data_IF_872044267022
#
_entry.id   IF_872044267022
#
_cell.length_a   1.000
_cell.length_b   1.000
_cell.length_c   1.000
_cell.angle_alpha   90.00
_cell.angle_beta   90.00
_cell.angle_gamma   90.00
#
_symmetry.space_group_name_H-M   'P 1'
#
loop_
_entity.id
_entity.type
_entity.pdbx_description
1 polymer ?
#
# COMPACT_ATOMS: atom_id res chain seq x y z
N UNK A 1 2.35 10.48 -12.00
CA UNK A 1 3.32 10.45 -10.53
C UNK A 1 4.58 9.70 -11.01
N UNK A 2 6.04 9.99 -11.34
CA UNK A 2 7.09 9.73 -12.13
C UNK A 2 7.29 8.65 -10.39
N UNK A 3 8.06 7.85 -11.05
CA UNK A 3 9.08 6.57 -10.03
C UNK A 3 9.39 7.43 -9.02
N UNK A 4 10.04 8.70 -9.12
CA UNK A 4 10.81 9.70 -8.27
C UNK A 4 10.09 10.54 -7.21
N UNK A 5 8.91 11.04 -8.05
CA UNK A 5 7.76 11.41 -7.24
C UNK A 5 7.24 10.49 -5.80
N UNK A 6 7.33 9.38 -6.56
CA UNK A 6 6.39 8.17 -5.46
C UNK A 6 7.38 7.85 -4.23
N UNK A 7 9.00 7.60 -5.15
CA UNK A 7 9.99 7.20 -3.76
C UNK A 7 10.03 8.35 -2.45
N UNK A 8 9.99 9.98 -3.09
CA UNK A 8 10.30 11.10 -1.94
C UNK A 8 9.22 11.27 -1.97
N UNK A 9 7.88 10.63 -1.70
CA UNK A 9 6.85 11.25 -1.10
C UNK A 9 6.93 11.00 -0.11
N UNK A 10 6.67 11.97 1.14
CA UNK A 10 6.87 11.39 2.68
C UNK A 10 6.23 10.42 3.46
N UNK A 11 4.93 10.33 2.78
CA UNK A 11 4.07 9.32 3.38
C UNK A 11 4.34 7.44 2.94
N UNK A 12 4.66 7.79 1.43
CA UNK A 12 5.77 6.06 0.93
C UNK A 12 7.01 6.43 1.94
N UNK A 13 7.76 7.04 2.12
CA UNK A 13 8.78 6.97 2.90
C UNK A 13 8.54 6.59 4.39
N UNK A 14 7.31 6.98 4.66
CA UNK A 14 6.85 6.68 5.81
C UNK A 14 6.32 5.10 5.58
N UNK A 15 5.88 4.85 5.01
CA UNK A 15 5.58 3.25 4.56
C UNK A 15 6.27 2.24 4.12
N UNK A 16 7.67 2.70 3.39
CA UNK A 16 8.77 1.85 3.16
C UNK A 16 9.61 2.05 4.56
N UNK A 17 9.45 2.80 5.78
CA UNK A 17 10.65 2.56 6.88
C UNK A 17 10.04 1.95 7.86
N UNK A 18 8.73 1.97 7.96
CA UNK A 18 7.62 0.57 8.60
C UNK A 18 8.28 -0.53 7.94
N UNK A 19 8.22 -1.10 6.08
CA UNK A 19 7.98 -2.02 6.29
C UNK A 19 9.87 -2.41 6.54
N UNK A 20 10.62 -1.74 6.02
CA UNK A 20 11.94 -1.67 6.44
C UNK A 20 12.59 -2.35 7.53
N UNK A 21 12.12 -1.65 9.07
CA UNK A 21 11.98 -1.99 9.95
C UNK A 21 11.27 -3.40 10.43
N UNK A 22 10.15 -3.60 10.18
CA UNK A 22 9.57 -4.47 10.08
C UNK A 22 9.98 -5.69 9.59
N UNK A 23 10.63 -5.93 8.12
CA UNK A 23 11.27 -6.88 7.90
C UNK A 23 12.82 -6.87 8.73
N UNK A 24 13.21 -5.79 9.10
CA UNK A 24 14.72 -6.15 9.55
C UNK A 24 14.53 -7.10 10.53
N UNK A 25 13.54 -6.76 11.60
CA UNK A 25 13.11 -7.51 12.83
C UNK A 25 13.03 -8.82 13.01
N UNK A 26 12.17 -8.96 11.44
CA UNK A 26 11.70 -10.43 11.10
C UNK A 26 12.98 -11.25 10.68
N UNK A 27 13.55 -11.00 9.65
CA UNK A 27 14.34 -11.67 9.17
C UNK A 27 15.47 -12.55 9.97
N UNK A 28 15.90 -12.44 11.14
CA UNK A 28 16.36 -13.09 11.99
C UNK A 28 15.93 -14.33 12.56
N UNK A 29 14.13 -14.29 12.11
CA UNK A 29 13.67 -15.67 12.44
C UNK A 29 12.45 -16.10 11.23
N UNK A 30 13.47 -16.09 10.16
CA UNK A 30 12.78 -16.30 8.98
C UNK A 30 12.30 -17.97 9.14
N UNK A 31 10.96 -18.33 9.53
CA UNK A 31 10.45 -19.61 8.98
C UNK A 31 9.10 -19.16 8.09
N UNK A 32 8.75 -20.49 7.39
CA UNK A 32 8.19 -20.48 6.40
C UNK A 32 6.90 -20.05 6.62
N UNK A 33 5.88 -20.09 7.88
CA UNK A 33 4.94 -19.69 8.83
C UNK A 33 4.95 -18.29 8.82
N UNK A 34 6.03 -17.66 8.91
CA UNK A 34 6.47 -16.30 8.86
C UNK A 34 6.19 -15.91 7.54
N UNK A 35 6.71 -16.40 6.99
CA UNK A 35 6.75 -15.62 5.50
C UNK A 35 5.08 -16.00 4.51
N UNK A 36 4.50 -16.99 5.43
CA UNK A 36 3.02 -17.34 4.69
C UNK A 36 2.20 -16.15 5.42
N UNK A 37 2.35 -15.34 6.15
CA UNK A 37 1.72 -14.13 7.56
C UNK A 37 1.87 -13.14 6.83
N UNK A 38 3.31 -12.62 6.79
CA UNK A 38 3.76 -11.52 5.48
C UNK A 38 2.99 -11.83 4.10
N UNK A 39 3.35 -13.06 3.66
CA UNK A 39 2.29 -13.32 2.13
C UNK A 39 0.88 -12.27 2.25
N UNK A 40 -0.24 -13.15 3.60
CA UNK A 40 -1.33 -12.90 3.51
C UNK A 40 -1.38 -11.34 4.21
N UNK A 41 -0.63 -10.78 5.12
CA UNK A 41 -0.59 -9.51 5.13
C UNK A 41 -0.55 -8.25 3.48
N UNK A 42 0.40 -8.69 3.05
CA UNK A 42 0.59 -7.97 1.60
C UNK A 42 -0.53 -8.34 0.86
N UNK A 43 -1.20 -9.58 0.57
CA UNK A 43 -2.26 -9.67 -0.48
C UNK A 43 -3.33 -9.20 0.68
N UNK A 44 -4.02 -8.88 1.90
CA UNK A 44 -4.86 -8.27 2.38
C UNK A 44 -5.13 -6.88 2.10
N UNK A 45 -3.73 -6.03 2.20
CA UNK A 45 -3.42 -4.87 1.74
C UNK A 45 -3.39 -4.13 0.59
N UNK A 46 -3.11 -4.72 -0.22
CA UNK A 46 -2.83 -4.80 -1.71
C UNK A 46 -4.39 -4.97 -2.54
N UNK A 47 -5.07 -5.75 -1.93
CA UNK A 47 -6.40 -5.88 -2.33
C UNK A 47 -7.26 -4.70 -1.72
N UNK A 48 -7.31 -4.06 -0.44
CA UNK A 48 -7.84 -2.97 0.48
C UNK A 48 -7.44 -1.38 -0.19
N UNK A 49 -6.46 -1.41 -0.23
CA UNK A 49 -5.59 -0.28 -1.45
C UNK A 49 -6.42 -0.47 -2.52
N UNK A 50 -6.48 -1.22 -3.56
CA UNK A 50 -7.00 -1.58 -4.52
C UNK A 50 -9.02 -1.47 -4.16
N UNK A 51 -9.50 -1.64 -3.32
CA UNK A 51 -11.01 -1.63 -2.78
C UNK A 51 -10.93 0.12 -2.73
N UNK A 52 -10.43 0.79 -1.90
CA UNK A 52 -10.40 2.05 -1.20
C UNK A 52 -10.43 2.90 -2.29
N UNK A 53 -9.64 2.62 -3.44
CA UNK A 53 -9.56 3.55 -4.54
C UNK A 53 -10.63 2.68 -5.63
N UNK A 54 -11.22 2.05 -5.82
CA UNK A 54 -12.65 1.64 -6.18
C UNK A 54 -13.37 2.27 -6.21
N UNK A 55 -14.09 2.10 -4.82
CA UNK A 55 -15.40 1.97 -3.65
C UNK A 55 -15.51 3.65 -3.00
N UNK A 56 -14.61 3.94 -2.61
CA UNK A 56 -14.61 5.19 -2.33
C UNK A 56 -13.27 6.36 -2.85
N UNK A 57 -12.60 6.76 -3.31
CA UNK A 57 -11.97 7.29 -4.32
C UNK A 57 -12.68 7.60 -5.56
N UNK A 58 -13.10 6.52 -6.06
CA UNK A 58 -13.33 6.67 -7.93
C UNK A 58 -14.85 6.22 -7.88
N UNK A 59 -15.40 6.17 -7.09
CA UNK A 59 -16.71 6.38 -6.72
C UNK A 59 -17.61 7.21 -7.66
N UNK A 60 -18.25 6.87 -8.68
CA UNK A 60 -19.62 7.41 -9.91
C UNK A 60 -18.43 8.51 -10.61
N UNK A 61 -17.08 8.28 -10.42
CA UNK A 61 -16.09 9.55 -11.50
C UNK A 61 -15.36 8.93 -12.22
N UNK A 62 -15.08 9.04 -13.55
CA UNK A 62 -14.46 8.04 -14.63
C UNK A 62 -12.66 8.52 -13.72
N UNK A 63 -11.94 7.77 -13.76
CA UNK A 63 -10.65 6.95 -13.60
C UNK A 63 -9.61 8.26 -13.77
N UNK A 64 -9.77 9.89 -14.48
CA UNK A 64 -9.36 10.57 -14.99
C UNK A 64 -9.00 11.84 -14.53
N UNK A 65 -9.86 11.93 -13.62
CA UNK A 65 -9.62 13.14 -12.59
C UNK A 65 -8.83 12.62 -10.84
N UNK A 66 -7.48 12.42 -11.56
CA UNK A 66 -6.55 12.47 -9.98
C UNK A 66 -6.57 13.73 -9.68
N UNK A 67 -7.35 13.67 -7.92
CA UNK A 67 -6.54 14.94 -6.99
C UNK A 67 -5.35 14.50 -6.80
N UNK A 68 -4.29 15.11 -6.43
CA UNK A 68 -2.72 15.44 -5.61
C UNK A 68 -3.22 14.39 -4.00
N UNK A 69 -4.62 14.73 -3.70
CA UNK A 69 -4.83 14.19 -1.83
C UNK A 69 -5.24 12.63 -2.32
N UNK A 70 -4.96 11.99 -3.41
CA UNK A 70 -5.78 10.34 -3.74
C UNK A 70 -4.40 9.41 -2.97
N UNK A 71 -3.68 9.55 -2.80
CA UNK A 71 -2.40 9.12 -1.98
C UNK A 71 -2.55 9.51 -0.79
N UNK A 72 -2.84 10.37 -0.53
CA UNK A 72 -2.96 11.06 0.87
C UNK A 72 -4.39 10.14 1.64
N UNK A 73 -5.33 10.32 0.79
CA UNK A 73 -6.32 9.62 1.28
C UNK A 73 -6.63 8.30 1.22
N UNK A 74 -6.20 7.57 0.34
CA UNK A 74 -5.74 6.17 0.70
C UNK A 74 -5.23 5.46 1.71
N UNK A 75 -3.54 5.70 2.23
CA UNK A 75 -2.72 6.23 3.01
C UNK A 75 -4.02 6.31 4.02
N UNK A 76 -4.62 7.38 4.32
CA UNK A 76 -5.04 7.66 5.63
C UNK A 76 -6.58 6.54 6.12
N UNK A 77 -7.15 6.25 5.11
CA UNK A 77 -8.15 4.80 5.09
C UNK A 77 -7.09 3.38 5.17
N UNK A 78 -6.21 3.31 4.94
CA UNK A 78 -5.22 2.29 5.37
C UNK A 78 -5.00 2.08 6.67
N UNK A 79 -4.24 3.23 6.92
CA UNK A 79 -3.15 3.53 8.10
C UNK A 79 -4.03 2.79 9.30
N UNK A 80 -5.17 3.21 10.06
CA UNK A 80 -6.00 2.88 10.77
C UNK A 80 -6.30 1.61 10.72
N UNK A 81 -6.83 0.93 10.20
CA UNK A 81 -6.84 -0.63 9.45
C UNK A 81 -5.42 -1.09 9.79
N UNK A 82 -4.30 -1.03 8.78
CA UNK A 82 -3.16 -1.47 9.09
C UNK A 82 -2.77 -1.48 10.86
N UNK A 83 -3.02 -0.48 11.75
CA UNK A 83 -2.51 -0.39 13.12
C UNK A 83 -3.36 -1.24 13.90
N UNK A 84 -4.70 -1.63 13.45
CA UNK A 84 -5.64 -2.35 14.38
C UNK A 84 -5.86 -3.56 13.71
N UNK A 85 -5.42 -4.07 12.47
CA UNK A 85 -4.97 -5.42 12.48
C UNK A 85 -3.71 -5.85 12.92
N UNK A 86 -2.14 -5.33 13.10
CA UNK A 86 -1.46 -5.24 13.27
C UNK A 86 -1.07 -6.22 15.03
N UNK A 87 -1.86 -5.04 15.43
CA UNK A 87 -2.25 -5.07 17.18
C UNK A 87 -3.22 -6.02 17.42
N UNK A 88 -4.18 -6.39 16.39
CA UNK A 88 -4.98 -7.95 17.07
C UNK A 88 -4.17 -8.86 16.97
N UNK A 89 -3.14 -9.12 15.58
CA UNK A 89 -2.44 -10.64 15.61
C UNK A 89 -1.44 -10.14 17.01
N UNK A 90 -1.10 -8.60 17.15
CA UNK A 90 -0.26 -8.96 18.51
C UNK A 90 -0.49 -9.46 19.82
N UNK A 91 -1.75 -9.31 20.11
CA UNK A 91 -3.00 -9.61 20.86
C UNK A 91 -3.32 -11.11 20.82
N UNK A 92 -3.21 -11.44 19.47
CA UNK A 92 -3.87 -13.20 19.72
C UNK A 92 -2.86 -13.92 19.48
N UNK A 93 -1.65 -14.33 18.98
CA UNK A 93 -0.75 -14.62 18.40
C UNK A 93 0.67 -14.20 19.29
N UNK A 94 1.20 -13.25 18.93
CA UNK A 94 2.68 -12.96 19.28
C UNK A 94 3.34 -11.62 18.63
N UNK A 95 4.80 -11.35 19.87
CA UNK A 95 4.99 -10.38 18.67
C UNK A 95 5.61 -10.29 17.02
N UNK A 96 5.99 -11.61 16.63
CA UNK A 96 6.76 -12.20 15.68
C UNK A 96 5.55 -12.57 14.52
N UNK A 97 4.51 -12.79 14.94
CA UNK A 97 3.44 -12.57 14.10
C UNK A 97 2.55 -11.44 13.53
N UNK A 98 2.95 -10.60 14.70
CA UNK A 98 2.47 -9.23 14.34
C UNK A 98 3.31 -8.22 13.23
N UNK A 99 4.56 -8.64 13.67
CA UNK A 99 5.67 -8.44 12.61
C UNK A 99 5.69 -8.69 11.33
N UNK A 100 5.13 -10.06 11.40
CA UNK A 100 5.06 -10.70 9.91
C UNK A 100 4.66 -9.86 9.05
N UNK A 101 3.01 -10.11 10.01
CA UNK A 101 1.71 -9.70 8.91
C UNK A 101 2.24 -8.04 8.61
N UNK A 102 2.56 -7.42 9.44
CA UNK A 102 2.74 -5.94 9.62
C UNK A 102 3.98 -5.53 8.18
N UNK A 103 5.29 -6.37 8.04
CA UNK A 103 6.02 -6.10 6.94
C UNK A 103 5.20 -6.79 5.82
N UNK A 104 4.27 -7.40 6.28
CA UNK A 104 3.62 -8.28 4.74
C UNK A 104 2.66 -6.62 3.89
N UNK A 105 1.48 -6.14 5.28
CA UNK A 105 0.53 -5.21 4.92
C UNK A 105 1.51 -4.45 4.44
N UNK A 106 2.64 -3.27 5.31
CA UNK A 106 3.75 -2.26 4.18
C UNK A 106 4.00 -2.56 2.92
N UNK A 107 4.04 -4.08 2.49
CA UNK A 107 4.68 -4.33 1.15
C UNK A 107 3.52 -4.06 0.39
N UNK A 108 2.14 -5.01 0.92
CA UNK A 108 0.82 -4.99 0.24
C UNK A 108 0.78 -3.40 -0.12
N UNK A 109 0.67 -2.28 0.76
CA UNK A 109 0.37 -1.30 0.78
C UNK A 109 0.83 -0.15 -0.55
N UNK A 110 2.95 -0.76 -0.14
CA UNK A 110 3.48 0.00 -1.41
C UNK A 110 2.99 -0.42 -2.89
N UNK A 111 2.82 -2.09 -2.94
CA UNK A 111 2.31 -2.46 -4.17
C UNK A 111 1.15 -1.89 -5.01
N UNK A 112 0.61 -1.84 -3.52
CA UNK A 112 -1.19 -1.33 -3.90
C UNK A 112 -0.79 0.48 -5.06
N UNK A 113 -0.61 1.16 -3.76
CA UNK A 113 0.14 2.38 -4.36
C UNK A 113 0.71 2.46 -5.59
N UNK A 114 1.86 1.75 -5.56
CA UNK A 114 2.63 1.68 -6.77
C UNK A 114 2.19 1.28 -8.14
N UNK A 115 1.10 0.04 -7.84
CA UNK A 115 0.38 -0.38 -9.44
C UNK A 115 -0.48 1.29 -9.51
N UNK A 116 -1.04 1.73 -8.81
CA UNK A 116 -2.47 3.04 -9.07
C UNK A 116 -1.77 3.87 -9.66
N UNK A 117 -0.49 4.38 -8.98
CA UNK A 117 0.81 5.61 -9.55
C UNK A 117 0.96 5.00 -10.91
N UNK A 118 1.06 3.78 -11.12
CA UNK A 118 1.56 3.46 -12.59
C UNK A 118 0.13 3.40 -13.52
N UNK A 119 -0.84 2.94 -13.09
CA UNK A 119 -1.73 3.36 -13.89
C UNK A 119 -2.53 4.46 -14.44
N UNK A 120 -2.41 5.65 -12.90
CA UNK A 120 -2.35 7.16 -13.84
C UNK A 120 -1.12 7.46 -14.77
N UNK A 121 -0.08 7.36 -14.71
CA UNK A 121 0.82 7.44 -15.49
C UNK A 121 -0.10 7.02 -16.69
N UNK A 122 -0.19 5.59 -17.27
CA UNK A 122 -0.54 5.40 -18.47
C UNK A 122 -1.68 6.21 -18.85
N UNK A 123 -2.90 6.85 -18.19
CA UNK A 123 -4.12 7.38 -18.57
C UNK A 123 -3.63 8.72 -18.76
N UNK A 124 -3.08 9.37 -18.30
CA UNK A 124 -2.31 10.81 -18.51
C UNK A 124 -1.78 10.53 -19.47
N UNK A 125 -0.96 9.70 -20.02
CA UNK A 125 -0.11 9.85 -21.49
C UNK A 125 -1.06 9.51 -22.58
N UNK A 126 -2.25 8.88 -22.42
CA UNK A 126 -3.48 9.13 -23.61
C UNK A 126 -4.07 9.83 -23.90
N UNK A 127 -4.17 10.72 -22.66
CA UNK A 127 -5.32 12.19 -23.03
C UNK A 127 -4.38 13.24 -23.31
N UNK A 128 -2.77 12.86 -23.19
CA UNK A 128 -1.99 14.50 -23.94
C UNK A 128 -2.00 13.83 -25.51
N UNK A 129 -2.07 12.28 -25.47
CA UNK A 129 -2.03 11.60 -27.23
C UNK A 129 -3.29 12.62 -27.91
N UNK A 130 -4.44 12.10 -27.37
CA UNK A 130 -6.03 12.38 -27.35
C UNK A 130 -6.05 13.74 -27.71
N UNK A 131 -5.47 14.66 -26.93
CA UNK A 131 -5.05 16.27 -27.45
C UNK A 131 -4.41 16.89 -28.25
N UNK A 132 -3.17 15.79 -28.86
CA UNK A 132 -2.27 16.16 -29.98
C UNK A 132 -2.98 15.65 -31.13
N UNK A 133 -4.36 15.07 -31.50
CA UNK A 133 -5.05 14.70 -32.80
C UNK A 133 -5.94 16.02 -32.99
#
# INVERSE_FOLDING_TARGET
MKIREFIVNPYILAVLGVWFFTSFVIIFYIDWTFAGVSLLGTVCFFFYISAVYRFILYKGVPWIERKEDDLFMSLWYAWPVYVLSSLTIFLLADELWAFAYAAGGAAGILLGEFRHAGLAEKGERKQIEAQAQ
#
